data_IF_107909386107
#
_entry.id   IF_107909386107
#
_cell.length_a   1.000
_cell.length_b   1.000
_cell.length_c   1.000
_cell.angle_alpha   90.00
_cell.angle_beta   90.00
_cell.angle_gamma   90.00
#
_symmetry.space_group_name_H-M   'P 1'
#
loop_
_entity.id
_entity.type
_entity.pdbx_description
1 polymer ?
#
# COMPACT_ATOMS: atom_id res chain seq x y z
N UNK A 1 -9.12 23.00 13.82
CA UNK A 1 -10.38 22.20 13.34
C UNK A 1 -10.92 22.45 12.16
N UNK A 2 -11.55 21.69 11.51
CA UNK A 2 -12.01 21.83 10.25
C UNK A 2 -13.74 21.59 10.32
N UNK A 3 -13.93 22.79 9.85
CA UNK A 3 -15.57 22.58 9.88
C UNK A 3 -16.19 21.70 8.44
N UNK A 4 -17.30 20.84 8.60
CA UNK A 4 -18.25 20.64 7.71
C UNK A 4 -18.65 21.65 6.92
N UNK A 5 -18.88 21.21 5.53
CA UNK A 5 -19.08 22.52 4.61
C UNK A 5 -20.46 21.67 3.61
N UNK A 6 -20.98 21.79 2.78
CA UNK A 6 -21.95 20.97 2.20
C UNK A 6 -21.50 21.17 0.91
N UNK A 7 -21.77 20.44 -0.45
CA UNK A 7 -21.15 20.52 -1.69
C UNK A 7 -22.44 20.22 -2.36
N UNK A 8 -22.65 20.75 -3.65
CA UNK A 8 -23.89 19.93 -4.08
C UNK A 8 -23.02 19.35 -5.23
N UNK A 9 -23.13 17.76 -5.99
CA UNK A 9 -22.86 17.72 -6.80
C UNK A 9 -23.88 16.87 -8.01
N UNK A 10 -23.27 17.34 -9.73
CA UNK A 10 -24.36 16.92 -10.73
C UNK A 10 -23.53 15.95 -11.59
N UNK A 11 -24.85 14.94 -11.64
CA UNK A 11 -23.95 13.61 -11.90
C UNK A 11 -25.10 12.84 -12.87
N UNK A 12 -24.72 12.34 -13.96
CA UNK A 12 -25.48 11.46 -14.56
C UNK A 12 -26.65 10.39 -13.94
N UNK A 13 -27.76 10.53 -14.18
CA UNK A 13 -28.42 8.95 -13.83
C UNK A 13 -27.72 7.31 -13.71
N UNK A 14 -27.02 7.40 -14.63
CA UNK A 14 -26.34 6.13 -14.55
C UNK A 14 -25.02 6.39 -13.59
N UNK A 15 -24.18 7.45 -13.91
CA UNK A 15 -23.27 7.16 -13.15
C UNK A 15 -23.79 7.36 -11.61
N UNK A 16 -24.95 8.03 -11.66
CA UNK A 16 -25.51 7.83 -9.45
C UNK A 16 -25.88 6.66 -9.29
N UNK A 17 -26.60 5.91 -10.02
CA UNK A 17 -26.62 4.58 -10.16
C UNK A 17 -25.63 3.91 -9.22
N UNK A 18 -24.42 3.78 -10.20
CA UNK A 18 -23.18 3.30 -10.01
C UNK A 18 -22.49 3.77 -8.24
N UNK A 19 -22.84 5.29 -8.45
CA UNK A 19 -22.18 5.54 -6.93
C UNK A 19 -23.16 4.68 -5.98
N UNK A 20 -24.43 4.92 -6.33
CA UNK A 20 -25.32 4.13 -5.10
C UNK A 20 -24.73 2.65 -4.83
N UNK A 21 -24.70 2.21 -5.62
CA UNK A 21 -23.94 0.19 -5.58
C UNK A 21 -23.14 0.42 -5.26
N UNK A 22 -21.44 1.17 -5.40
CA UNK A 22 -20.67 1.61 -4.61
C UNK A 22 -20.87 1.84 -3.53
N UNK A 23 -21.49 2.45 -2.52
CA UNK A 23 -21.70 3.17 -1.34
C UNK A 23 -22.58 1.68 -0.41
N UNK A 24 -23.14 1.04 -1.56
CA UNK A 24 -23.81 -0.21 -0.63
C UNK A 24 -22.98 -1.44 -0.46
N UNK A 25 -21.95 -1.93 -1.53
CA UNK A 25 -21.11 -2.40 -1.70
C UNK A 25 -19.73 -2.52 -0.55
N UNK A 26 -19.79 -1.45 -0.26
CA UNK A 26 -19.20 -0.40 0.56
C UNK A 26 -18.84 -0.84 1.69
N UNK A 27 -20.14 -1.23 1.90
CA UNK A 27 -20.33 -0.72 3.51
C UNK A 27 -20.45 0.58 3.99
N UNK A 28 -20.94 1.48 3.32
CA UNK A 28 -20.77 2.98 3.82
C UNK A 28 -22.04 3.30 4.29
N UNK A 29 -22.90 4.03 5.13
CA UNK A 29 -24.00 4.25 5.51
C UNK A 29 -24.38 5.18 4.85
N UNK A 30 -23.79 6.27 4.32
CA UNK A 30 -24.17 7.40 3.07
C UNK A 30 -23.23 7.37 2.32
N UNK A 31 -23.55 8.44 1.36
CA UNK A 31 -22.66 8.72 0.44
C UNK A 31 -21.56 9.89 0.44
N UNK A 32 -21.64 10.88 1.13
CA UNK A 32 -20.52 11.99 1.47
C UNK A 32 -19.56 10.82 1.95
N UNK A 33 -19.94 10.03 2.99
CA UNK A 33 -18.64 8.83 3.39
C UNK A 33 -18.19 8.57 2.78
N UNK A 34 -18.62 7.82 1.62
CA UNK A 34 -18.03 7.42 1.00
C UNK A 34 -17.09 8.03 -0.39
N UNK A 35 -17.39 9.42 -0.53
CA UNK A 35 -16.90 10.51 -1.41
C UNK A 35 -15.62 10.91 -0.33
N UNK A 36 -15.92 10.98 0.80
CA UNK A 36 -14.44 11.23 1.40
C UNK A 36 -13.64 10.66 1.50
N UNK A 37 -13.59 9.30 1.41
CA UNK A 37 -12.62 8.12 1.56
C UNK A 37 -12.08 8.36 0.12
N UNK A 38 -13.14 8.42 -0.86
CA UNK A 38 -12.51 8.88 -2.51
C UNK A 38 -11.04 9.80 -2.36
N UNK A 39 -12.01 10.82 -1.80
CA UNK A 39 -10.89 11.95 -1.78
C UNK A 39 -9.64 11.53 -0.79
N UNK A 40 -9.85 11.25 0.30
CA UNK A 40 -8.64 10.93 0.93
C UNK A 40 -7.72 10.07 0.47
N UNK A 41 -8.13 8.93 -0.15
CA UNK A 41 -7.43 8.07 -0.98
C UNK A 41 -6.65 9.17 -2.20
N UNK A 42 -7.20 9.54 -3.06
CA UNK A 42 -6.58 10.67 -3.65
C UNK A 42 -5.55 11.28 -3.77
N UNK A 43 -5.70 12.01 -2.64
CA UNK A 43 -5.14 12.97 -1.86
C UNK A 43 -3.76 11.79 -1.34
N UNK A 44 -3.84 10.77 -0.58
CA UNK A 44 -2.97 9.98 -0.22
C UNK A 44 -1.48 9.30 -1.73
N UNK A 45 -1.98 9.05 -2.54
CA UNK A 45 -2.08 8.59 -3.54
C UNK A 45 -1.17 9.62 -4.62
N UNK A 46 -1.61 11.32 -4.61
CA UNK A 46 -0.79 12.23 -5.12
C UNK A 46 -0.12 12.73 -3.94
N UNK A 47 0.04 12.20 -2.90
CA UNK A 47 1.53 12.66 -2.18
C UNK A 47 2.17 11.46 -2.23
N UNK A 48 2.20 10.36 -2.85
CA UNK A 48 2.85 9.33 -2.90
C UNK A 48 4.16 9.27 -4.45
N UNK A 49 3.33 10.19 -5.09
CA UNK A 49 3.71 10.68 -6.74
C UNK A 49 4.22 11.86 -6.40
N UNK A 50 4.11 13.01 -5.41
CA UNK A 50 4.91 14.44 -5.33
C UNK A 50 6.52 14.28 -5.21
N UNK A 51 6.80 13.56 -4.59
CA UNK A 51 8.03 13.10 -3.76
C UNK A 51 8.04 13.71 -2.70
N UNK A 52 7.19 13.94 -1.45
CA UNK A 52 7.20 14.37 -0.43
C UNK A 52 7.38 12.62 0.67
N UNK A 53 7.08 12.92 1.56
CA UNK A 53 7.94 11.58 2.40
C UNK A 53 6.59 10.89 2.71
N UNK A 54 6.10 9.34 2.29
CA UNK A 54 5.07 8.57 3.09
C UNK A 54 5.36 7.70 3.87
N UNK A 55 4.14 6.83 4.31
CA UNK A 55 4.61 5.76 4.77
C UNK A 55 3.78 4.29 4.49
N UNK A 56 4.77 3.50 3.23
CA UNK A 56 4.24 2.46 2.67
C UNK A 56 4.63 1.10 3.64
N UNK A 57 3.86 0.58 3.48
CA UNK A 57 3.55 -1.29 4.08
C UNK A 57 4.26 -2.07 2.76
N UNK A 58 5.05 -2.80 2.75
CA UNK A 58 5.25 -4.11 2.16
C UNK A 58 5.23 -5.48 2.47
N UNK A 59 4.13 -6.36 2.01
CA UNK A 59 3.63 -7.51 2.33
C UNK A 59 4.75 -8.59 1.62
N UNK A 60 5.76 -9.14 1.65
CA UNK A 60 6.25 -10.51 1.24
C UNK A 60 6.15 -11.78 1.48
N UNK A 61 5.94 -12.65 0.42
CA UNK A 61 5.85 -14.15 0.85
C UNK A 61 6.95 -14.27 -0.43
N UNK A 62 7.63 -15.77 0.43
CA UNK A 62 9.00 -15.82 0.04
C UNK A 62 9.44 -17.23 0.42
N UNK A 63 10.33 -17.85 -0.39
CA UNK A 63 10.43 -19.61 0.50
C UNK A 63 11.71 -19.06 0.72
N UNK A 64 11.65 -19.19 1.90
CA UNK A 64 12.87 -18.97 3.15
C UNK A 64 14.22 -20.13 2.79
N UNK A 65 14.03 -20.99 2.49
CA UNK A 65 15.12 -22.19 1.89
C UNK A 65 15.54 -21.55 0.97
N UNK A 66 15.04 -20.80 0.07
CA UNK A 66 16.01 -20.72 -1.42
C UNK A 66 17.29 -19.77 -0.94
N UNK A 67 18.55 -20.83 -1.28
CA UNK A 67 19.87 -20.48 -1.36
C UNK A 67 19.91 -18.44 -1.19
N UNK A 68 20.67 -17.88 -0.44
CA UNK A 68 21.16 -16.57 -0.25
C UNK A 68 19.83 -15.39 -0.76
N UNK A 69 18.50 -16.16 -0.58
CA UNK A 69 17.78 -14.90 -0.37
C UNK A 69 16.91 -13.72 1.00
N UNK A 70 17.10 -15.01 2.10
CA UNK A 70 17.13 -14.10 3.02
C UNK A 70 18.11 -13.17 3.28
N UNK A 71 20.03 -12.84 2.84
CA UNK A 71 20.39 -12.27 2.45
C UNK A 71 20.42 -11.07 2.07
N UNK A 72 20.03 -11.48 0.56
CA UNK A 72 19.78 -10.41 -0.23
C UNK A 72 18.47 -9.32 -0.06
N UNK A 73 17.46 -9.78 0.96
CA UNK A 73 16.61 -9.30 1.72
C UNK A 73 16.80 -8.34 2.42
N UNK A 74 17.54 -8.51 3.24
CA UNK A 74 18.56 -8.04 4.26
C UNK A 74 19.13 -6.52 3.68
N UNK A 75 19.92 -7.13 2.50
CA UNK A 75 20.78 -5.94 2.08
C UNK A 75 20.14 -5.12 1.40
N UNK A 76 18.92 -5.50 0.62
CA UNK A 76 18.01 -4.26 -0.21
C UNK A 76 17.63 -3.23 0.55
N UNK A 77 17.46 -3.87 2.15
CA UNK A 77 17.04 -3.25 2.99
C UNK A 77 17.80 -2.30 3.94
N UNK A 78 19.40 -2.54 4.13
CA UNK A 78 20.17 -1.60 4.90
C UNK A 78 20.90 -0.63 3.61
N UNK A 79 20.21 -1.24 2.21
CA UNK A 79 20.75 -0.14 0.88
C UNK A 79 19.68 0.87 0.33
N UNK A 80 18.25 0.81 0.79
CA UNK A 80 17.05 1.78 0.66
C UNK A 80 17.71 3.00 1.14
N UNK A 81 17.33 3.76 0.20
CA UNK A 81 17.60 5.64 0.78
C UNK A 81 15.98 5.62 1.85
N UNK A 82 15.18 4.12 1.81
CA UNK A 82 13.85 4.98 2.73
C UNK A 82 14.65 4.52 4.17
N UNK A 83 13.28 4.73 4.76
CA UNK A 83 13.96 4.06 6.62
C UNK A 83 12.60 2.98 6.52
N UNK A 84 13.38 1.86 7.18
CA UNK A 84 12.55 0.68 7.62
C UNK A 84 12.58 0.73 9.34
N UNK A 85 10.88 1.34 9.53
CA UNK A 85 10.41 1.16 10.52
C UNK A 85 10.40 0.03 11.45
N UNK A 86 10.09 -0.31 10.86
CA UNK A 86 9.32 -2.20 11.62
C UNK A 86 9.12 -3.53 10.55
N UNK A 87 9.07 -4.71 11.05
CA UNK A 87 9.18 -5.63 10.42
C UNK A 87 8.82 -6.86 11.29
N UNK A 88 7.55 -7.61 10.49
CA UNK A 88 7.00 -8.69 11.12
C UNK A 88 7.32 -9.87 10.68
N UNK A 89 7.71 -10.93 10.78
CA UNK A 89 8.02 -12.28 10.37
C UNK A 89 7.43 -13.24 10.77
N UNK A 90 6.45 -13.82 9.88
CA UNK A 90 6.20 -14.96 10.00
C UNK A 90 6.14 -16.51 9.07
N UNK A 91 6.36 -17.31 9.74
CA UNK A 91 6.22 -19.21 9.01
C UNK A 91 4.86 -19.20 8.69
N UNK A 92 4.65 -19.47 7.33
CA UNK A 92 3.51 -19.94 7.12
C UNK A 92 3.33 -21.38 6.33
N UNK A 93 4.74 -21.71 6.40
CA UNK A 93 4.60 -23.71 6.62
C UNK A 93 6.44 -23.67 6.63
N UNK A 94 6.65 -25.09 6.03
CA UNK A 94 8.10 -25.02 6.48
C UNK A 94 8.84 -24.59 5.98
N UNK A 95 8.72 -24.14 4.54
CA UNK A 95 9.58 -23.83 3.41
C UNK A 95 9.02 -21.88 3.08
N UNK A 96 7.76 -21.49 3.26
CA UNK A 96 7.21 -20.53 3.25
C UNK A 96 6.88 -19.25 4.12
N UNK A 97 7.24 -18.12 4.28
CA UNK A 97 7.44 -17.02 4.80
C UNK A 97 6.83 -15.95 4.52
N UNK A 98 5.81 -15.26 5.27
CA UNK A 98 5.37 -14.29 5.34
C UNK A 98 6.44 -12.79 6.22
N UNK A 99 6.75 -12.00 5.13
CA UNK A 99 7.02 -10.54 5.84
C UNK A 99 6.51 -9.97 5.74
N UNK A 100 6.05 -8.54 6.67
CA UNK A 100 5.62 -7.21 6.90
C UNK A 100 6.59 -6.26 7.20
N UNK A 101 6.39 -5.18 6.24
CA UNK A 101 7.86 -4.21 6.56
C UNK A 101 6.85 -2.55 6.29
N UNK A 102 7.26 -2.09 7.29
CA UNK A 102 6.66 -0.86 7.55
C UNK A 102 7.93 0.10 7.18
N UNK A 103 7.79 1.19 6.11
CA UNK A 103 8.89 2.16 5.53
C UNK A 103 8.04 3.64 5.26
N UNK A 104 9.32 4.31 5.88
CA UNK A 104 9.20 5.80 5.44
C UNK A 104 10.20 6.56 4.51
N UNK A 105 10.05 7.06 3.61
CA UNK A 105 10.50 7.70 2.46
C UNK A 105 9.99 7.95 1.62
N UNK A 106 10.47 8.66 0.45
CA UNK A 106 10.02 8.74 -0.53
C UNK A 106 9.26 7.79 -1.41
N UNK A 107 8.03 8.08 -2.23
CA UNK A 107 7.02 7.32 -2.76
C UNK A 107 8.11 6.36 -3.88
N UNK A 108 8.76 7.04 -4.54
CA UNK A 108 10.02 6.82 -5.61
C UNK A 108 10.72 5.10 -4.88
N UNK A 109 11.70 6.02 -3.80
CA UNK A 109 12.36 4.88 -2.82
C UNK A 109 11.90 3.51 -2.68
N UNK A 110 10.76 3.94 -1.72
CA UNK A 110 10.07 2.63 -1.58
C UNK A 110 9.31 1.78 -2.87
N UNK A 111 8.85 2.23 -3.78
CA UNK A 111 8.76 1.63 -4.84
C UNK A 111 9.76 0.64 -5.61
N UNK A 112 11.24 1.30 -5.70
CA UNK A 112 12.23 0.75 -6.29
C UNK A 112 12.76 -0.11 -5.16
N UNK A 113 12.45 -0.03 -3.70
CA UNK A 113 12.87 -1.10 -2.70
C UNK A 113 12.06 -2.36 -2.83
N UNK A 114 10.31 -2.34 -3.29
CA UNK A 114 9.77 -3.06 -3.02
C UNK A 114 9.73 -3.91 -5.06
N UNK A 115 9.91 -3.09 -5.88
CA UNK A 115 10.57 -3.55 -6.85
C UNK A 115 11.58 -4.62 -7.27
N UNK A 116 12.83 -4.04 -6.79
CA UNK A 116 13.75 -4.96 -6.21
C UNK A 116 13.68 -6.47 -5.37
N UNK A 117 12.68 -6.03 -4.58
CA UNK A 117 12.69 -7.06 -4.04
C UNK A 117 11.96 -8.33 -4.42
N UNK A 118 10.51 -7.64 -5.49
CA UNK A 118 9.58 -8.65 -5.93
C UNK A 118 10.36 -8.93 -7.11
N UNK A 119 11.56 -8.85 -7.80
CA UNK A 119 12.06 -9.62 -8.85
C UNK A 119 13.05 -10.66 -8.48
N UNK A 120 13.51 -11.02 -6.99
CA UNK A 120 14.34 -11.69 -6.57
C UNK A 120 13.50 -12.86 -6.46
N UNK A 121 14.90 -14.17 -7.12
CA UNK A 121 13.68 -15.63 -6.81
C UNK A 121 13.56 -16.08 -5.82
N UNK A 122 12.90 -16.34 -5.78
CA UNK A 122 11.98 -17.22 -4.49
C UNK A 122 11.24 -16.16 -3.90
N UNK A 123 10.97 -14.71 -4.26
CA UNK A 123 9.82 -14.25 -3.87
C UNK A 123 8.99 -14.67 -4.73
N UNK A 124 7.57 -14.61 -3.83
CA UNK A 124 6.19 -15.34 -4.52
C UNK A 124 5.66 -14.42 -4.92
N UNK A 125 5.45 -13.53 -3.69
CA UNK A 125 4.44 -12.00 -3.98
C UNK A 125 5.01 -10.89 -3.13
N UNK A 126 5.12 -9.36 -4.03
CA UNK A 126 5.31 -8.18 -2.96
C UNK A 126 4.06 -7.46 -3.42
N UNK A 127 3.53 -7.30 -2.30
CA UNK A 127 2.74 -5.87 -2.87
C UNK A 127 2.77 -4.91 -1.40
N UNK A 128 2.32 -3.29 -2.27
CA UNK A 128 3.33 -2.25 -1.47
C UNK A 128 1.91 -1.63 -1.26
N UNK A 129 1.29 -1.40 -0.11
CA UNK A 129 0.38 0.00 0.04
C UNK A 129 0.58 0.86 0.62
N UNK A 130 0.41 1.95 0.24
CA UNK A 130 0.16 3.32 0.51
C UNK A 130 0.03 3.83 1.71
#
# INVERSE_FOLDING_TARGET
MSKLVRLSLSLEDTLLDKLSALVQDGGYENRSEYIRDLIRDEIARKQWSSGGEVIGTLTLIYNHHRRGLTEKLVDLQHHCHCRVLASTHVHLSHEICAEMIMMKGRGSEIEELANAMKRLKGVLKAELAA
#
